data_IF_441395703388
#
_entry.id   IF_441395703388
#
_cell.length_a   1.000
_cell.length_b   1.000
_cell.length_c   1.000
_cell.angle_alpha   90.00
_cell.angle_beta   90.00
_cell.angle_gamma   90.00
#
_symmetry.space_group_name_H-M   'P 1'
#
loop_
_entity.id
_entity.type
_entity.pdbx_description
1 polymer ?
#
# COMPACT_ATOMS: atom_id res chain seq x y z
N UNK A 1 1.51 32.98 44.37
CA UNK A 1 2.79 32.56 42.91
C UNK A 1 2.16 30.83 43.11
N UNK A 2 1.26 29.83 42.75
CA UNK A 2 1.20 28.80 42.57
C UNK A 2 -0.36 28.98 41.48
N UNK A 3 0.06 28.49 40.61
CA UNK A 3 -1.08 28.13 39.07
C UNK A 3 -0.57 28.39 37.68
N UNK A 4 0.40 27.44 37.84
CA UNK A 4 0.73 26.55 35.90
C UNK A 4 1.61 25.50 35.99
N UNK A 5 0.45 24.57 36.22
CA UNK A 5 0.65 23.39 36.34
C UNK A 5 -0.09 22.19 36.21
N UNK A 6 -1.36 22.21 35.55
CA UNK A 6 -2.19 21.53 35.10
C UNK A 6 -3.00 21.12 33.85
N UNK A 7 -2.18 21.80 33.06
CA UNK A 7 -2.83 21.94 31.67
C UNK A 7 -2.21 20.70 30.81
N UNK A 8 -0.75 20.14 31.58
CA UNK A 8 -0.29 18.94 30.77
C UNK A 8 -0.62 17.90 31.19
N UNK A 9 -1.27 17.67 32.49
CA UNK A 9 -2.38 16.11 32.88
C UNK A 9 -3.41 15.29 32.15
N UNK A 10 -3.96 16.77 31.75
CA UNK A 10 -4.97 16.41 30.85
C UNK A 10 -5.06 15.79 29.29
N UNK A 11 -4.20 16.09 28.90
CA UNK A 11 -3.94 15.84 27.32
C UNK A 11 -3.00 14.59 27.72
N UNK A 12 -2.53 13.99 27.89
CA UNK A 12 -2.18 12.50 28.19
C UNK A 12 -3.38 11.21 28.52
N UNK A 13 -4.48 12.13 29.16
CA UNK A 13 -5.75 11.05 29.34
C UNK A 13 -6.86 11.31 28.14
N UNK A 14 -6.59 12.06 27.18
CA UNK A 14 -7.48 12.06 26.22
C UNK A 14 -7.51 10.87 24.84
N UNK A 15 -6.06 9.46 24.92
CA UNK A 15 -5.85 9.42 23.95
C UNK A 15 -5.57 7.50 24.27
N UNK A 16 -6.27 7.28 25.20
CA UNK A 16 -6.79 5.89 25.57
C UNK A 16 -7.97 5.18 25.20
N UNK A 17 -8.56 5.65 23.10
CA UNK A 17 -9.21 5.14 22.01
C UNK A 17 -8.06 4.58 21.37
N UNK A 18 -7.75 3.02 21.58
CA UNK A 18 -7.44 2.57 20.68
C UNK A 18 -6.45 3.06 19.72
N UNK A 19 -5.31 3.38 19.96
CA UNK A 19 -4.19 3.26 19.01
C UNK A 19 -4.02 2.21 17.91
N UNK A 20 -4.58 2.15 16.77
CA UNK A 20 -4.64 1.09 15.72
C UNK A 20 -3.17 0.26 15.94
N UNK A 21 -3.38 -1.35 16.22
CA UNK A 21 -2.15 -2.43 16.56
C UNK A 21 -1.81 -2.75 15.56
N UNK A 22 -0.20 -1.54 14.97
CA UNK A 22 0.11 -1.97 13.68
C UNK A 22 1.62 -2.65 14.43
N UNK A 23 1.44 -3.54 15.07
CA UNK A 23 2.58 -5.00 15.54
C UNK A 23 2.80 -5.12 13.88
N UNK A 24 4.24 -5.75 13.64
CA UNK A 24 4.65 -6.34 12.60
C UNK A 24 4.39 -7.92 12.60
N UNK A 25 3.77 -8.52 13.79
CA UNK A 25 2.99 -9.70 13.79
C UNK A 25 1.55 -9.73 13.05
N UNK A 26 1.13 -8.25 13.50
CA UNK A 26 -0.66 -8.59 13.15
C UNK A 26 -0.39 -7.41 11.22
N UNK A 27 0.51 -6.76 11.08
CA UNK A 27 0.95 -6.23 9.95
C UNK A 27 0.89 -7.74 8.83
N UNK A 28 1.95 -8.53 9.46
CA UNK A 28 2.10 -9.64 8.30
C UNK A 28 0.93 -10.94 8.24
N UNK A 29 0.24 -10.71 9.29
CA UNK A 29 -0.91 -11.74 9.31
C UNK A 29 -1.91 -11.58 8.30
N UNK A 30 -2.43 -9.95 8.60
CA UNK A 30 -3.49 -9.74 8.13
C UNK A 30 -3.36 -9.52 6.41
N UNK A 31 -2.39 -9.36 6.16
CA UNK A 31 -1.34 -8.47 4.90
C UNK A 31 -1.45 -10.76 4.23
N UNK A 32 -1.61 -11.49 4.88
CA UNK A 32 -1.56 -12.69 4.45
C UNK A 32 -0.20 -13.38 4.40
N UNK A 33 1.18 -12.23 4.60
CA UNK A 33 2.29 -12.76 4.78
C UNK A 33 2.74 -13.49 5.25
N UNK A 34 2.08 -13.98 6.69
CA UNK A 34 2.51 -14.81 7.44
C UNK A 34 1.32 -15.90 8.06
N UNK A 35 1.00 -16.58 7.66
CA UNK A 35 0.12 -17.50 8.85
C UNK A 35 0.28 -17.28 10.08
N UNK A 36 -1.17 -17.09 10.99
CA UNK A 36 -1.02 -16.91 12.34
C UNK A 36 -0.41 -18.21 12.92
N UNK A 37 -0.58 -19.37 12.84
CA UNK A 37 -0.33 -20.57 13.33
C UNK A 37 1.78 -20.50 12.98
N UNK A 38 1.94 -19.98 11.99
CA UNK A 38 3.71 -19.50 12.09
C UNK A 38 3.75 -18.74 12.92
N UNK A 39 3.32 -17.09 13.14
CA UNK A 39 3.54 -16.35 13.85
C UNK A 39 4.00 -16.49 15.42
N UNK A 40 2.61 -17.76 15.89
CA UNK A 40 2.80 -18.31 17.23
C UNK A 40 3.65 -19.13 17.81
N UNK A 41 4.62 -19.75 16.05
CA UNK A 41 5.69 -20.75 17.01
C UNK A 41 6.66 -19.27 17.13
N UNK A 42 7.41 -18.57 16.36
CA UNK A 42 8.10 -17.79 16.60
C UNK A 42 7.68 -17.48 17.65
N UNK A 43 7.07 -16.54 17.99
CA UNK A 43 6.46 -15.99 19.44
C UNK A 43 6.71 -16.84 20.55
N UNK A 44 6.60 -17.96 20.57
CA UNK A 44 7.12 -19.09 21.27
C UNK A 44 8.47 -18.82 21.45
N UNK A 45 9.36 -19.21 20.22
CA UNK A 45 10.81 -18.74 20.25
C UNK A 45 11.58 -17.70 20.93
N UNK A 46 10.59 -16.36 20.25
CA UNK A 46 11.26 -15.26 20.90
C UNK A 46 10.90 -15.31 22.30
N UNK A 47 10.14 -15.53 22.94
CA UNK A 47 9.80 -15.73 24.20
C UNK A 47 11.05 -16.74 25.32
N UNK A 48 11.32 -17.45 24.47
CA UNK A 48 12.60 -18.31 24.90
C UNK A 48 13.90 -17.48 24.55
N UNK A 49 14.20 -16.85 23.72
CA UNK A 49 15.50 -16.02 23.32
C UNK A 49 15.87 -14.60 23.31
N UNK A 50 14.53 -14.37 24.41
CA UNK A 50 14.48 -12.58 24.30
C UNK A 50 15.40 -11.55 22.83
N UNK A 51 14.82 -12.51 21.65
CA UNK A 51 15.02 -12.24 20.29
C UNK A 51 14.52 -10.93 19.85
N UNK A 52 14.52 -10.03 19.08
CA UNK A 52 13.92 -9.25 18.41
C UNK A 52 12.71 -10.08 17.02
N UNK A 53 11.22 -10.10 17.00
CA UNK A 53 10.47 -10.98 16.07
C UNK A 53 11.11 -10.80 14.57
N UNK A 54 11.45 -9.17 14.46
CA UNK A 54 12.01 -9.48 12.84
C UNK A 54 12.86 -10.10 12.94
N UNK A 55 14.13 -10.06 13.64
CA UNK A 55 15.39 -10.86 13.15
C UNK A 55 14.99 -12.09 13.46
N UNK A 56 14.00 -12.75 13.94
CA UNK A 56 14.01 -14.37 13.85
C UNK A 56 13.22 -14.67 12.77
N UNK A 57 11.98 -13.70 12.44
CA UNK A 57 11.24 -13.77 10.73
C UNK A 57 12.22 -13.99 9.57
N UNK A 58 13.64 -12.92 9.59
CA UNK A 58 14.49 -13.36 9.16
C UNK A 58 15.68 -14.44 9.36
N UNK A 59 16.20 -14.72 10.09
CA UNK A 59 17.02 -16.13 10.23
C UNK A 59 15.93 -17.40 10.02
N UNK A 60 14.81 -17.53 10.02
CA UNK A 60 14.10 -18.24 10.01
C UNK A 60 13.59 -18.62 7.92
N UNK A 61 14.32 -17.82 7.41
CA UNK A 61 13.69 -17.59 6.47
C UNK A 61 12.45 -17.23 5.84
N UNK A 62 11.03 -16.88 6.69
CA UNK A 62 10.21 -16.40 6.61
C UNK A 62 9.85 -14.75 6.12
N UNK A 63 10.83 -13.32 6.07
CA UNK A 63 10.77 -12.41 5.77
C UNK A 63 12.22 -12.39 5.14
N UNK A 64 12.70 -11.60 3.96
CA UNK A 64 14.06 -11.06 3.63
C UNK A 64 14.19 -9.56 4.19
N UNK A 65 15.56 -9.58 4.88
CA UNK A 65 15.64 -8.71 5.63
C UNK A 65 15.46 -7.00 4.45
N UNK A 66 15.34 -6.89 3.56
CA UNK A 66 14.67 -5.67 3.15
C UNK A 66 13.28 -6.03 3.23
N UNK A 67 12.53 -6.58 3.06
CA UNK A 67 11.38 -6.77 3.18
C UNK A 67 11.38 -6.05 4.23
N UNK A 68 11.75 -6.81 5.51
CA UNK A 68 11.43 -6.17 7.27
C UNK A 68 11.80 -4.72 7.66
N UNK A 69 12.71 -4.36 6.46
CA UNK A 69 12.87 -2.91 6.88
C UNK A 69 11.93 -1.59 6.40
N UNK A 70 11.73 -2.63 5.01
CA UNK A 70 9.99 -1.81 4.23
C UNK A 70 9.29 -1.84 4.99
N UNK A 71 8.67 -3.17 5.67
CA UNK A 71 7.41 -3.59 6.60
C UNK A 71 7.46 -2.41 7.90
N UNK A 72 8.65 -1.94 8.48
CA UNK A 72 8.82 -1.02 9.61
C UNK A 72 8.80 -0.11 9.50
N UNK A 73 9.22 0.71 8.23
CA UNK A 73 9.46 2.00 7.83
C UNK A 73 7.89 2.36 7.24
N UNK A 74 7.07 1.24 7.05
CA UNK A 74 5.63 1.43 6.92
C UNK A 74 4.75 1.49 8.02
N UNK A 75 5.40 0.60 9.02
CA UNK A 75 4.79 0.88 10.29
C UNK A 75 5.05 1.81 11.20
N UNK A 76 6.41 2.76 11.26
CA UNK A 76 6.35 4.18 11.48
C UNK A 76 5.85 4.82 10.77
N UNK A 77 5.46 4.95 9.61
CA UNK A 77 4.94 5.69 8.42
C UNK A 77 3.26 5.95 8.91
N UNK A 78 2.65 4.69 9.06
CA UNK A 78 1.00 3.98 9.65
C UNK A 78 0.81 5.09 10.89
N UNK A 79 1.98 4.54 12.23
CA UNK A 79 1.70 5.36 13.39
C UNK A 79 1.50 7.07 12.85
N UNK A 80 2.12 7.45 12.39
CA UNK A 80 2.29 8.87 11.55
C UNK A 80 1.25 9.58 11.27
N UNK A 81 0.12 8.51 10.40
CA UNK A 81 -0.71 8.84 9.45
C UNK A 81 -1.45 9.45 10.26
N UNK A 82 -2.11 10.84 9.79
CA UNK A 82 -3.49 11.64 10.15
C UNK A 82 -4.68 10.89 9.51
N UNK A 83 -6.38 10.85 10.72
CA UNK A 83 -6.84 10.32 9.83
C UNK A 83 -7.70 10.60 8.40
N UNK A 84 -7.22 12.26 7.87
CA UNK A 84 -7.06 12.52 6.73
C UNK A 84 -6.71 12.01 5.63
N UNK A 85 -5.00 11.71 5.86
CA UNK A 85 -4.51 10.39 5.06
C UNK A 85 -4.91 8.90 4.94
N UNK A 86 -5.52 8.80 5.89
CA UNK A 86 -6.02 7.31 5.76
C UNK A 86 -7.46 7.33 4.93
N UNK A 87 -8.27 8.34 5.29
CA UNK A 87 -9.55 8.90 4.33
C UNK A 87 -9.09 8.76 3.03
N UNK A 88 -7.88 9.43 2.32
CA UNK A 88 -7.77 9.76 1.45
C UNK A 88 -7.24 8.46 0.64
N UNK A 89 -6.38 7.79 1.14
CA UNK A 89 -5.74 6.49 0.66
C UNK A 89 -6.93 5.76 0.06
N UNK A 90 -8.51 5.37 1.56
CA UNK A 90 -9.49 4.45 0.94
C UNK A 90 -9.93 5.44 -0.45
N UNK A 91 -10.09 6.12 -0.06
CA UNK A 91 -10.97 7.32 -1.65
C UNK A 91 -10.06 7.07 -2.63
N UNK A 92 -9.17 6.35 -2.65
CA UNK A 92 -8.10 7.04 -3.92
C UNK A 92 -8.60 5.72 -4.84
N UNK A 93 -9.35 5.09 -4.50
CA UNK A 93 -10.11 3.88 -5.73
C UNK A 93 -11.16 4.85 -6.83
N UNK A 94 -11.02 4.49 -8.22
CA UNK A 94 -12.11 4.74 -9.03
C UNK A 94 -13.45 5.01 -8.86
N UNK A 95 -13.38 3.93 -8.38
CA UNK A 95 -14.78 3.57 -8.16
C UNK A 95 -15.51 4.96 -7.11
N UNK A 96 -14.71 5.09 -6.30
CA UNK A 96 -15.20 6.16 -5.11
C UNK A 96 -14.96 7.10 -5.51
N UNK A 97 -13.83 7.88 -6.54
CA UNK A 97 -13.99 8.80 -7.19
C UNK A 97 -15.25 9.47 -8.19
N UNK A 98 -15.61 8.59 -8.64
CA UNK A 98 -16.64 8.39 -9.92
C UNK A 98 -18.06 8.62 -8.94
N UNK A 99 -18.68 8.17 -8.03
CA UNK A 99 -19.37 8.34 -6.97
C UNK A 99 -19.22 9.48 -6.50
N UNK A 100 -18.32 9.58 -5.83
CA UNK A 100 -18.32 11.24 -5.17
C UNK A 100 -18.69 12.13 -6.23
N UNK A 101 -17.78 12.08 -7.05
CA UNK A 101 -18.58 12.94 -8.25
C UNK A 101 -19.66 12.79 -8.89
N UNK A 102 -20.82 12.06 -8.38
CA UNK A 102 -21.82 11.65 -9.00
C UNK A 102 -22.15 11.05 -10.42
N UNK A 103 -20.74 10.68 -10.87
CA UNK A 103 -20.27 10.70 -12.75
C UNK A 103 -20.99 8.97 -12.28
N UNK A 104 -21.52 8.11 -11.87
CA UNK A 104 -21.71 7.16 -11.45
C UNK A 104 -22.69 6.81 -10.37
N UNK A 105 -23.73 6.24 -10.39
CA UNK A 105 -24.80 5.74 -9.18
C UNK A 105 -23.88 4.28 -8.78
N UNK A 106 -24.83 4.05 -7.35
CA UNK A 106 -24.21 2.68 -7.03
C UNK A 106 -24.96 1.92 -8.10
N UNK A 107 -25.92 1.85 -8.14
CA UNK A 107 -26.32 0.12 -8.81
C UNK A 107 -25.13 0.04 -10.18
N UNK A 108 -24.71 1.42 -11.05
CA UNK A 108 -24.12 1.09 -12.13
C UNK A 108 -22.62 0.57 -11.34
N UNK A 109 -21.94 1.24 -10.52
CA UNK A 109 -20.60 0.84 -9.91
C UNK A 109 -20.30 -0.91 -9.87
N UNK A 110 -21.62 -1.03 -8.93
CA UNK A 110 -21.81 -2.52 -8.35
C UNK A 110 -21.68 -3.40 -9.61
N UNK A 111 -22.68 -3.18 -10.55
CA UNK A 111 -22.69 -3.71 -11.73
C UNK A 111 -21.61 -3.73 -12.66
N UNK A 112 -20.75 -2.87 -12.46
CA UNK A 112 -19.38 -2.72 -13.33
C UNK A 112 -18.23 -3.79 -12.15
N UNK A 113 -18.50 -3.65 -11.20
CA UNK A 113 -17.20 -3.84 -9.71
C UNK A 113 -17.80 -5.89 -10.11
N UNK A 114 -18.93 -6.21 -10.30
CA UNK A 114 -19.32 -7.90 -10.18
C UNK A 114 -18.74 -8.23 -11.66
N UNK A 115 -19.02 -7.48 -12.50
CA UNK A 115 -18.35 -7.79 -13.88
C UNK A 115 -16.78 -8.13 -14.54
N UNK A 116 -16.38 -7.01 -13.52
CA UNK A 116 -14.85 -7.29 -13.41
C UNK A 116 -13.63 -7.99 -12.87
N UNK A 117 -15.18 -8.87 -11.82
CA UNK A 117 -14.35 -9.80 -10.74
C UNK A 117 -14.45 -11.19 -11.72
N UNK A 118 -15.90 -11.13 -12.58
CA UNK A 118 -16.01 -12.11 -13.92
C UNK A 118 -15.21 -12.24 -15.08
N UNK A 119 -14.91 -10.68 -15.33
CA UNK A 119 -13.70 -10.48 -16.60
C UNK A 119 -12.41 -10.41 -16.23
N UNK A 120 -11.76 -9.79 -15.65
CA UNK A 120 -10.54 -9.45 -15.33
C UNK A 120 -10.23 -8.29 -16.09
N UNK A 121 -11.79 -7.10 -16.42
CA UNK A 121 -11.24 -6.33 -17.40
C UNK A 121 -11.15 -5.21 -16.55
N UNK A 122 -10.43 -3.88 -16.20
CA UNK A 122 -10.19 -3.01 -15.37
C UNK A 122 -11.53 -2.02 -15.49
N UNK A 123 -12.22 -1.38 -14.43
CA UNK A 123 -13.16 -1.11 -14.26
C UNK A 123 -13.84 0.07 -14.59
N UNK A 124 -13.04 0.51 -15.02
CA UNK A 124 -12.86 1.97 -15.83
C UNK A 124 -13.59 1.82 -17.86
N UNK A 125 -12.81 0.84 -18.17
CA UNK A 125 -13.49 0.49 -19.11
C UNK A 125 -14.63 -0.56 -19.58
N UNK A 126 -14.82 -1.14 -18.38
CA UNK A 126 -16.05 -1.75 -18.07
C UNK A 126 -17.26 -0.81 -18.12
N UNK A 127 -16.60 0.34 -17.23
CA UNK A 127 -18.18 1.81 -17.29
C UNK A 127 -17.89 2.38 -18.45
N UNK A 128 -17.16 2.73 -19.30
CA UNK A 128 -17.34 3.38 -20.66
C UNK A 128 -18.06 2.09 -21.57
N UNK A 129 -17.94 1.03 -21.36
CA UNK A 129 -18.68 -0.26 -22.26
C UNK A 129 -20.23 -0.15 -21.96
N UNK A 130 -20.50 0.12 -20.76
CA UNK A 130 -22.16 0.19 -20.23
C UNK A 130 -22.57 1.29 -20.62
N UNK A 131 -21.81 2.41 -21.05
CA UNK A 131 -21.81 3.64 -21.10
C UNK A 131 -22.98 4.37 -19.71
N UNK A 132 -21.71 3.96 -18.95
CA UNK A 132 -21.99 4.50 -17.71
C UNK A 132 -21.36 5.87 -17.60
N UNK A 133 -20.31 6.22 -18.31
CA UNK A 133 -19.32 7.06 -17.97
C UNK A 133 -18.83 7.55 -19.64
N UNK A 134 -18.38 8.52 -19.87
CA UNK A 134 -17.75 8.65 -21.32
C UNK A 134 -16.20 8.42 -21.12
N UNK A 135 -15.32 8.23 -22.19
CA UNK A 135 -13.95 7.87 -22.38
C UNK A 135 -13.36 9.13 -21.36
N UNK A 136 -13.92 10.76 -22.07
CA UNK A 136 -13.48 11.80 -21.08
C UNK A 136 -13.42 12.05 -19.44
N UNK A 137 -14.38 11.25 -18.79
CA UNK A 137 -14.71 11.30 -17.15
C UNK A 137 -13.74 10.21 -17.29
N UNK A 138 -14.05 8.74 -17.38
CA UNK A 138 -12.71 8.19 -16.98
C UNK A 138 -11.22 8.63 -17.07
N UNK A 139 -10.50 9.13 -18.17
CA UNK A 139 -9.37 9.93 -18.22
C UNK A 139 -8.91 11.03 -17.15
N UNK A 140 -10.13 11.76 -16.97
CA UNK A 140 -10.48 13.27 -16.13
C UNK A 140 -10.16 12.26 -14.88
N UNK A 141 -11.36 11.24 -14.08
CA UNK A 141 -11.19 10.50 -12.90
C UNK A 141 -9.84 9.68 -12.33
N UNK A 142 -8.94 8.62 -13.54
CA UNK A 142 -7.73 8.79 -13.83
C UNK A 142 -6.57 9.78 -13.47
N UNK A 143 -7.09 10.78 -14.13
CA UNK A 143 -5.92 11.34 -13.68
C UNK A 143 -5.91 12.25 -12.76
N UNK A 144 -7.04 12.62 -11.65
CA UNK A 144 -7.60 12.89 -10.45
C UNK A 144 -6.83 11.87 -9.86
N UNK A 145 -7.64 10.05 -9.92
CA UNK A 145 -6.61 9.23 -9.01
C UNK A 145 -4.81 9.52 -8.80
N UNK A 146 -4.27 9.60 -10.06
CA UNK A 146 -3.03 9.90 -10.33
C UNK A 146 -2.64 10.90 -9.40
N UNK A 147 -3.18 12.10 -9.00
CA UNK A 147 -2.63 13.63 -8.20
C UNK A 147 -2.84 13.35 -6.44
N UNK A 148 -3.79 12.38 -6.66
CA UNK A 148 -4.12 11.58 -5.25
C UNK A 148 -2.69 10.76 -4.64
N UNK A 149 -1.50 11.40 -4.79
CA UNK A 149 -0.23 10.64 -4.37
C UNK A 149 -0.28 10.51 -3.13
N UNK A 150 -0.43 8.95 -2.34
CA UNK A 150 -0.82 8.78 -1.28
C UNK A 150 1.41 8.26 -1.25
N UNK A 151 1.52 8.99 -0.16
CA UNK A 151 3.01 8.98 -0.13
C UNK A 151 3.53 7.58 0.63
N UNK A 152 2.54 6.66 0.81
CA UNK A 152 3.32 5.35 0.95
C UNK A 152 3.00 4.70 -0.30
N UNK A 153 1.97 4.81 -1.22
CA UNK A 153 2.39 4.11 -2.97
C UNK A 153 3.19 4.95 -3.43
N UNK A 154 4.02 5.55 -3.14
CA UNK A 154 4.84 6.78 -4.33
C UNK A 154 6.63 5.17 -3.75
N UNK A 155 6.58 5.09 -2.66
CA UNK A 155 7.68 4.70 -1.84
C UNK A 155 7.41 2.94 -2.49
N UNK A 156 6.52 2.43 -3.15
CA UNK A 156 5.90 1.44 -3.11
C UNK A 156 5.68 1.12 -5.05
N UNK A 157 6.55 1.91 -5.57
CA UNK A 157 6.97 2.26 -7.56
C UNK A 157 8.11 0.92 -7.55
N UNK A 158 8.07 0.23 -8.57
CA UNK A 158 8.99 -0.44 -8.58
C UNK A 158 10.41 0.06 -9.24
N UNK A 159 10.09 1.32 -9.65
CA UNK A 159 11.44 2.50 -10.04
C UNK A 159 12.09 3.17 -8.71
N UNK A 160 11.15 2.99 -7.64
CA UNK A 160 11.53 3.90 -6.70
C UNK A 160 12.46 2.94 -5.44
N UNK A 161 11.58 1.70 -5.57
CA UNK A 161 12.51 0.55 -4.81
C UNK A 161 13.97 0.21 -5.67
N UNK A 162 13.75 0.16 -7.25
CA UNK A 162 15.16 -0.28 -7.55
C UNK A 162 16.29 0.84 -6.72
N UNK A 163 15.82 2.13 -6.93
CA UNK A 163 16.62 3.02 -6.91
C UNK A 163 17.40 3.09 -5.26
N UNK A 164 16.30 3.03 -4.40
CA UNK A 164 16.82 2.58 -3.35
C UNK A 164 17.54 2.03 -2.61
N UNK A 165 17.35 0.50 -3.44
CA UNK A 165 18.41 -0.54 -3.26
C UNK A 165 19.55 -0.57 -4.13
N UNK A 166 19.85 0.59 -5.27
CA UNK A 166 21.01 1.00 -5.47
C UNK A 166 21.10 -0.01 -6.82
N UNK A 167 20.10 -0.88 -7.47
CA UNK A 167 19.69 -1.67 -8.53
C UNK A 167 20.35 -0.84 -9.88
N UNK A 168 19.70 0.44 -9.46
CA UNK A 168 19.61 1.20 -10.66
C UNK A 168 19.67 2.39 -10.04
N UNK A 169 20.43 3.31 -11.29
CA UNK A 169 20.87 4.66 -10.85
C UNK A 169 19.87 5.77 -11.13
N UNK A 170 19.79 7.41 -11.11
CA UNK A 170 18.78 7.79 -11.64
C UNK A 170 18.38 8.35 -12.96
N UNK A 171 19.59 8.23 -13.67
CA UNK A 171 19.95 8.73 -15.03
C UNK A 171 19.54 7.54 -16.13
N UNK A 172 20.00 6.52 -15.45
CA UNK A 172 19.20 5.02 -16.07
C UNK A 172 18.30 4.43 -15.77
N UNK A 173 17.26 4.92 -14.78
CA UNK A 173 15.67 4.90 -14.60
C UNK A 173 15.22 6.26 -15.35
N UNK A 174 15.64 7.16 -15.73
CA UNK A 174 14.91 8.07 -16.31
C UNK A 174 14.73 8.05 -17.86
N UNK A 175 16.06 7.06 -18.29
CA UNK A 175 15.88 6.71 -19.65
C UNK A 175 15.10 5.44 -19.59
N UNK A 176 14.99 4.22 -19.15
CA UNK A 176 13.68 3.61 -19.01
C UNK A 176 12.49 4.20 -19.09
N UNK A 177 12.49 5.15 -18.23
CA UNK A 177 10.86 6.15 -18.07
C UNK A 177 10.60 6.33 -19.53
N UNK A 178 11.00 6.96 -19.92
CA UNK A 178 11.70 7.51 -21.43
C UNK A 178 11.57 6.01 -22.53
N UNK A 179 11.71 5.28 -22.43
CA UNK A 179 11.35 4.42 -23.40
C UNK A 179 9.81 3.94 -22.70
N UNK A 180 9.59 3.52 -21.52
CA UNK A 180 8.82 2.95 -21.16
C UNK A 180 7.27 3.68 -21.90
N UNK A 181 7.31 4.95 -22.16
CA UNK A 181 6.35 6.12 -22.50
C UNK A 181 6.61 6.09 -24.10
N UNK A 182 7.62 5.86 -24.83
CA UNK A 182 7.73 6.01 -26.28
C UNK A 182 7.53 4.54 -27.08
N UNK A 183 7.88 3.42 -26.46
CA UNK A 183 6.90 2.09 -26.84
C UNK A 183 5.76 1.26 -26.01
N UNK A 184 5.45 1.73 -24.72
CA UNK A 184 4.16 2.01 -24.30
C UNK A 184 4.47 0.10 -23.70
N UNK A 185 5.83 0.19 -23.33
CA UNK A 185 5.64 -0.93 -22.36
C UNK A 185 5.84 -0.76 -20.89
N UNK A 186 5.57 -1.88 -20.14
CA UNK A 186 5.76 -2.00 -18.49
C UNK A 186 7.22 -1.44 -18.29
N UNK A 187 7.71 -0.49 -17.11
CA UNK A 187 8.82 -0.36 -16.82
C UNK A 187 9.87 -1.48 -16.67
N UNK A 188 9.33 -2.38 -16.12
CA UNK A 188 10.23 -3.30 -15.86
C UNK A 188 10.96 -3.64 -17.08
N UNK A 189 9.92 -4.23 -18.28
CA UNK A 189 10.14 -4.61 -19.55
C UNK A 189 11.44 -3.88 -20.05
N UNK A 190 11.13 -2.28 -20.30
CA UNK A 190 12.23 -1.56 -20.75
C UNK A 190 13.22 -1.75 -19.96
N UNK A 191 13.39 -1.52 -18.71
CA UNK A 191 15.10 -1.82 -17.66
C UNK A 191 15.13 -3.31 -18.30
N UNK A 192 14.91 -4.38 -19.02
CA UNK A 192 15.10 -5.80 -19.66
C UNK A 192 15.35 -5.46 -20.85
N UNK A 193 14.72 -4.64 -21.34
CA UNK A 193 15.41 -4.54 -23.01
C UNK A 193 16.50 -3.74 -22.89
N UNK A 194 17.30 -2.66 -22.03
CA UNK A 194 18.56 -1.96 -21.61
C UNK A 194 19.37 -2.80 -21.39
N UNK A 195 18.82 -4.31 -20.92
CA UNK A 195 20.02 -4.97 -20.28
C UNK A 195 20.44 -4.22 -18.89
N UNK A 196 19.27 -3.47 -18.28
CA UNK A 196 19.88 -2.59 -16.84
C UNK A 196 19.75 -4.35 -15.82
N UNK A 197 19.14 -4.19 -15.55
CA UNK A 197 18.41 -5.69 -14.78
C UNK A 197 18.16 -6.86 -15.19
N UNK A 198 18.26 -7.94 -14.50
CA UNK A 198 17.97 -9.43 -15.28
C UNK A 198 16.58 -9.57 -15.14
N UNK A 199 15.94 -11.04 -15.47
CA UNK A 199 14.17 -11.19 -15.27
C UNK A 199 14.67 -11.68 -13.76
N UNK A 200 15.52 -11.98 -13.28
CA UNK A 200 15.73 -13.03 -11.98
C UNK A 200 15.32 -11.67 -10.59
N UNK A 201 16.33 -10.77 -11.25
CA UNK A 201 16.17 -9.27 -9.98
C UNK A 201 14.58 -8.41 -10.48
N UNK A 202 13.82 -8.55 -11.62
CA UNK A 202 12.77 -8.18 -11.84
C UNK A 202 11.71 -8.76 -11.11
N UNK A 203 11.79 -10.05 -10.91
CA UNK A 203 11.09 -10.84 -10.63
C UNK A 203 11.26 -10.74 -8.24
N UNK A 204 12.28 -10.58 -8.22
CA UNK A 204 12.36 -10.55 -7.13
C UNK A 204 11.74 -9.06 -6.49
N UNK A 205 12.21 -8.18 -7.28
CA UNK A 205 11.21 -6.61 -7.17
C UNK A 205 9.67 -6.46 -7.47
N UNK A 206 9.51 -7.62 -7.76
CA UNK A 206 7.78 -7.43 -8.01
C UNK A 206 7.32 -8.38 -7.15
N UNK A 207 8.15 -9.27 -6.75
CA UNK A 207 7.50 -10.42 -5.79
C UNK A 207 7.33 -9.25 -4.21
N UNK A 208 8.40 -8.26 -4.03
CA UNK A 208 8.85 -7.62 -3.07
C UNK A 208 7.55 -6.58 -2.76
N UNK A 209 7.66 -6.13 -4.32
CA UNK A 209 6.14 -5.20 -4.22
C UNK A 209 4.80 -5.52 -3.97
N UNK A 210 4.59 -7.02 -4.31
CA UNK A 210 2.98 -7.22 -3.60
C UNK A 210 3.12 -7.27 -2.68
N UNK A 211 3.92 -7.43 -2.15
CA UNK A 211 4.25 -8.26 -0.10
C UNK A 211 4.17 -7.10 0.37
N UNK A 212 4.43 -6.02 -0.29
CA UNK A 212 4.70 -4.27 0.94
C UNK A 212 3.31 -3.92 0.29
N UNK A 213 2.62 -4.24 -0.86
CA UNK A 213 1.35 -3.67 -1.01
C UNK A 213 0.10 -4.29 -0.19
N UNK A 214 0.26 -5.53 0.22
CA UNK A 214 -0.47 -6.23 0.72
C UNK A 214 -0.41 -5.72 2.04
N UNK A 215 1.66 -5.35 2.63
CA UNK A 215 0.91 -5.23 4.23
C UNK A 215 0.39 -3.96 4.35
N UNK A 216 0.82 -2.97 3.34
CA UNK A 216 0.20 -1.32 3.18
C UNK A 216 -1.21 -1.30 3.38
N UNK A 217 -2.23 -2.11 2.55
CA UNK A 217 -3.76 -2.15 2.55
C UNK A 217 -3.77 -2.76 3.93
N UNK A 218 -3.50 -4.02 4.29
CA UNK A 218 -3.50 -4.44 5.99
C UNK A 218 -3.05 -3.22 6.71
N UNK A 219 -2.64 -2.21 7.16
CA UNK A 219 -2.10 -1.29 8.06
C UNK A 219 -3.19 -0.51 7.96
N UNK A 220 -3.53 0.02 6.69
CA UNK A 220 -4.62 1.09 5.88
C UNK A 220 -5.43 0.87 6.65
N UNK A 221 -6.11 -1.07 6.78
CA UNK A 221 -7.81 -1.52 6.78
C UNK A 221 -7.69 -1.48 8.57
N UNK A 222 -6.33 -1.83 9.40
CA UNK A 222 -6.33 -1.46 10.91
C UNK A 222 -6.56 -0.21 11.14
N UNK A 223 -5.95 0.93 10.29
CA UNK A 223 -6.02 2.24 10.63
C UNK A 223 -7.84 3.04 10.62
N UNK A 224 -8.22 2.46 9.45
CA UNK A 224 -10.02 3.16 9.04
C UNK A 224 -10.69 2.43 10.71
N UNK A 225 -10.23 1.11 10.92
CA UNK A 225 -10.96 0.81 11.98
C UNK A 225 -10.47 1.50 13.24
N UNK A 226 -9.88 1.65 13.56
CA UNK A 226 -9.25 2.15 14.61
C UNK A 226 -9.79 3.85 14.22
N UNK A 227 -9.97 4.56 13.29
CA UNK A 227 -10.36 5.95 13.25
C UNK A 227 -12.19 5.42 13.52
N UNK A 228 -12.29 4.20 13.53
CA UNK A 228 -14.36 4.16 13.38
C UNK A 228 -14.74 4.48 11.99
N UNK A 229 -13.97 4.50 10.48
CA UNK A 229 -14.17 4.35 9.58
C UNK A 229 -14.78 3.01 8.73
N UNK A 230 -16.15 3.28 8.52
CA UNK A 230 -16.51 2.03 7.76
C UNK A 230 -15.74 1.37 6.75
N UNK A 231 -16.03 -0.12 6.58
CA UNK A 231 -14.18 -0.96 6.42
C UNK A 231 -15.42 -0.89 4.62
N UNK A 232 -13.97 -0.52 3.90
CA UNK A 232 -14.36 -0.40 2.41
C UNK A 232 -13.72 -1.51 1.99
N UNK A 233 -14.70 -2.61 1.37
CA UNK A 233 -14.62 -3.99 1.08
C UNK A 233 -14.36 -3.77 -0.80
#
# INVERSE_FOLDING_TARGET
MRRANDHRGALAKRNSRTSPDFRLGELLTRAGLLPRARLDEVLAKQAAHNGKLGALLVELGLLEEAELYAVLALQTSLYEAAAEDVILFLRARLGDILLGAAAVTEEQLLRALLQQELTGEPLGEILVRQGAISVAVREGALGFQRTLSSPFRDRLRLGRMLLEASVVDPVTLEGAIRRQRGARVKLGDALLEMNVITQEVLETFLRRQRRLMAALAAGMALAAEAHGLPRVY
#
